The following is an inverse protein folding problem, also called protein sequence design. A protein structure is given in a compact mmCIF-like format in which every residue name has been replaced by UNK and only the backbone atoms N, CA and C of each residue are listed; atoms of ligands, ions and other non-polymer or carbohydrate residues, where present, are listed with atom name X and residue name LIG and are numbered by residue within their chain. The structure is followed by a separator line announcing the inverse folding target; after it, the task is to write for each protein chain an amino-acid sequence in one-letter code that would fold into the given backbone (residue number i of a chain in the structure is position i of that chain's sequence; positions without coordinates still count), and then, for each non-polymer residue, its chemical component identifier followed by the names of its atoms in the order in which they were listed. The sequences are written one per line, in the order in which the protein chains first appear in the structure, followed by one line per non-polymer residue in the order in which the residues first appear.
data_IF_048093944858
#
_entry.id   IF_048093944858
#
_cell.length_a   1.000
_cell.length_b   1.000
_cell.length_c   1.000
_cell.angle_alpha   90.00
_cell.angle_beta   90.00
_cell.angle_gamma   90.00
#
_symmetry.space_group_name_H-M   'P 1'
#
loop_
_entity.id
_entity.type
_entity.pdbx_description
1 polymer ?
#
# COMPACT_ATOMS: atom_id res chain seq x y z
N UNK A 1 -22.70 -5.39 19.53
CA UNK A 1 -21.49 -5.59 18.46
C UNK A 1 -22.38 -6.53 16.84
N UNK A 2 -22.76 -5.68 16.08
CA UNK A 2 -22.70 -6.49 15.07
C UNK A 2 -21.24 -7.37 14.63
N UNK A 3 -21.68 -8.60 14.14
CA UNK A 3 -20.33 -9.15 13.43
C UNK A 3 -19.69 -8.70 12.64
N UNK A 4 -18.47 -7.95 12.44
CA UNK A 4 -17.90 -7.69 10.90
C UNK A 4 -17.48 -8.88 9.88
N UNK A 5 -18.10 -8.85 9.24
CA UNK A 5 -18.33 -9.60 7.95
C UNK A 5 -16.67 -9.41 7.52
N UNK A 6 -15.72 -10.33 7.46
CA UNK A 6 -14.14 -8.80 6.71
C UNK A 6 -14.48 -9.75 5.42
N UNK A 7 -14.84 -11.19 4.75
CA UNK A 7 -14.88 -11.77 3.63
C UNK A 7 -15.65 -11.07 2.65
N UNK A 8 -17.54 -10.42 3.01
CA UNK A 8 -17.70 -9.61 2.36
C UNK A 8 -18.04 -8.68 2.40
N UNK A 9 -16.86 -7.79 3.08
CA UNK A 9 -16.05 -6.55 2.97
C UNK A 9 -15.11 -6.48 2.13
N UNK A 10 -14.25 -7.50 2.26
CA UNK A 10 -13.48 -7.37 0.88
C UNK A 10 -13.68 -8.21 -0.17
N UNK A 11 -14.36 -8.60 -0.61
CA UNK A 11 -15.42 -8.32 -1.65
C UNK A 11 -15.80 -7.52 -2.46
N UNK A 12 -16.53 -6.98 -1.59
CA UNK A 12 -17.40 -5.70 -1.93
C UNK A 12 -16.29 -4.33 -2.10
N UNK A 13 -14.74 -4.42 -1.53
CA UNK A 13 -14.33 -3.92 -1.79
C UNK A 13 -12.90 -4.10 -2.64
N UNK A 14 -13.04 -5.07 -3.81
CA UNK A 14 -11.87 -5.60 -4.01
C UNK A 14 -11.18 -4.97 -5.44
N UNK A 15 -11.96 -4.23 -5.81
CA UNK A 15 -11.20 -3.13 -6.68
C UNK A 15 -10.33 -2.16 -6.47
N UNK A 16 -10.96 -1.54 -5.08
CA UNK A 16 -10.38 -0.05 -4.33
C UNK A 16 -9.53 -1.00 -3.88
N UNK A 17 -9.12 -1.85 -2.90
CA UNK A 17 -7.54 -2.62 -2.57
C UNK A 17 -6.82 -2.94 -3.25
N UNK A 18 -7.20 -3.23 -4.91
CA UNK A 18 -6.17 -3.60 -5.56
C UNK A 18 -5.56 -2.19 -6.70
N UNK A 19 -7.02 -1.07 -6.36
CA UNK A 19 -6.16 0.25 -6.67
C UNK A 19 -5.37 0.63 -5.64
N UNK A 20 -5.70 0.47 -4.79
CA UNK A 20 -4.93 0.84 -3.36
C UNK A 20 -2.89 0.32 -3.67
N UNK A 21 -3.44 -1.09 -3.77
CA UNK A 21 -1.55 -1.75 -3.92
C UNK A 21 -1.26 -0.99 -4.84
N UNK A 22 -2.08 -0.88 -6.57
CA UNK A 22 -1.53 -0.19 -7.50
C UNK A 22 -0.97 0.81 -7.12
N UNK A 23 -1.01 1.26 -6.63
CA UNK A 23 -0.96 3.27 -6.29
C UNK A 23 0.31 3.01 -5.17
N UNK A 24 -0.02 2.21 -4.28
CA UNK A 24 1.43 1.89 -3.48
C UNK A 24 2.79 1.56 -4.18
N UNK A 25 2.45 0.48 -5.30
CA UNK A 25 3.53 0.18 -6.07
C UNK A 25 4.41 1.55 -6.61
N UNK A 26 3.38 2.27 -7.17
CA UNK A 26 3.57 2.55 -8.44
C UNK A 26 4.15 4.39 -7.72
N UNK A 27 4.02 4.53 -6.08
CA UNK A 27 4.78 5.10 -5.74
C UNK A 27 5.97 5.30 -5.13
N UNK A 28 6.13 3.78 -5.05
CA UNK A 28 7.85 3.49 -4.47
C UNK A 28 8.47 3.67 -5.48
N UNK A 29 7.73 2.62 -6.63
CA UNK A 29 8.47 3.22 -7.95
C UNK A 29 9.44 4.60 -8.25
N UNK A 30 8.28 5.36 -8.21
CA UNK A 30 8.43 7.07 -8.35
C UNK A 30 9.71 7.55 -7.40
N UNK A 31 9.51 7.37 -6.17
CA UNK A 31 10.21 7.36 -5.04
C UNK A 31 11.55 7.26 -5.25
N UNK A 32 12.02 5.84 -5.46
CA UNK A 32 13.38 5.00 -5.97
C UNK A 32 13.36 5.68 -7.16
N UNK A 33 12.67 5.76 -8.07
CA UNK A 33 13.50 6.41 -9.44
C UNK A 33 14.48 7.63 -9.03
N UNK A 34 13.49 8.78 -8.32
CA UNK A 34 13.78 9.88 -8.46
C UNK A 34 15.04 10.21 -7.48
N UNK A 35 15.13 8.76 -6.53
CA UNK A 35 17.44 9.03 -5.41
C UNK A 35 17.86 7.95 -6.52
N UNK A 36 17.63 7.77 -7.00
CA UNK A 36 18.62 7.77 -8.38
C UNK A 36 18.91 8.17 -9.14
N UNK A 37 18.24 8.65 -9.78
CA UNK A 37 18.24 10.33 -10.84
C UNK A 37 19.27 11.20 -10.00
N UNK A 38 18.37 11.56 -8.60
CA UNK A 38 19.55 12.34 -7.82
C UNK A 38 21.31 11.69 -7.49
N UNK A 39 21.29 10.71 -7.92
CA UNK A 39 22.56 9.86 -7.71
C UNK A 39 23.06 9.29 -5.90
N UNK A 40 21.78 9.41 -5.67
CA UNK A 40 21.20 8.89 -3.83
C UNK A 40 21.54 7.58 -3.79
N UNK A 41 21.04 6.46 -4.81
CA UNK A 41 20.87 5.53 -4.12
C UNK A 41 21.35 4.43 -5.92
N UNK A 42 21.78 3.58 -5.66
CA UNK A 42 22.78 2.80 -6.84
C UNK A 42 21.89 2.14 -7.74
N UNK A 43 21.87 1.77 -9.11
CA UNK A 43 20.46 1.53 -9.99
C UNK A 43 20.74 -0.09 -10.03
N UNK A 44 21.20 -0.67 -9.17
CA UNK A 44 20.79 -2.26 -8.53
C UNK A 44 19.80 -2.37 -8.05
N UNK A 45 19.81 -3.50 -8.10
CA UNK A 45 18.40 -4.29 -7.26
C UNK A 45 18.47 -4.11 -6.05
N UNK A 46 19.94 -4.58 -5.87
CA UNK A 46 20.50 -4.46 -4.13
C UNK A 46 20.13 -3.42 -3.65
N UNK A 47 20.45 -2.42 -4.05
CA UNK A 47 20.44 -1.02 -3.30
C UNK A 47 18.79 -0.12 -3.73
N UNK A 48 18.46 -0.68 -4.44
CA UNK A 48 16.79 0.18 -4.79
C UNK A 48 15.71 -1.09 -3.68
N UNK A 49 15.62 -2.66 -4.02
CA UNK A 49 14.81 -3.17 -3.24
C UNK A 49 14.51 -2.78 -1.67
N UNK A 50 15.51 -2.74 -0.43
CA UNK A 50 15.08 -2.36 0.40
C UNK A 50 14.58 -0.92 0.46
N UNK A 51 14.41 0.25 -0.48
CA UNK A 51 13.67 1.35 -0.69
C UNK A 51 12.27 1.03 -1.00
N UNK A 52 12.25 0.20 -1.79
CA UNK A 52 10.84 -0.28 -2.58
C UNK A 52 10.20 -0.72 -1.45
N UNK A 53 10.70 -2.02 -0.88
CA UNK A 53 9.90 -2.53 0.19
C UNK A 53 9.14 -2.06 1.27
N UNK A 54 10.44 -0.80 1.96
CA UNK A 54 10.00 0.31 2.88
C UNK A 54 8.66 1.15 2.38
N UNK A 55 8.67 1.22 1.02
CA UNK A 55 7.81 2.48 0.44
C UNK A 55 6.37 1.50 0.74
N UNK A 56 6.46 0.07 -0.10
CA UNK A 56 5.55 -0.72 0.25
C UNK A 56 4.90 -0.71 1.42
N UNK A 57 5.87 -1.02 2.52
CA UNK A 57 4.50 -1.38 3.51
C UNK A 57 4.47 -0.17 4.35
N UNK A 58 5.25 0.59 4.12
CA UNK A 58 4.23 1.88 4.70
C UNK A 58 3.21 2.59 3.91
N UNK A 59 3.07 2.14 2.92
CA UNK A 59 1.80 3.05 1.93
C UNK A 59 0.30 1.50 2.59
N UNK A 60 1.13 0.45 2.03
CA UNK A 60 0.40 -0.83 2.43
C UNK A 60 -0.63 -0.36 4.20
N UNK A 61 0.55 -0.25 5.42
CA UNK A 61 0.16 -0.26 6.17
C UNK A 61 -0.86 1.15 6.59
N UNK A 62 -0.90 2.06 5.65
CA UNK A 62 -1.53 3.40 5.98
C UNK A 62 -3.14 2.82 5.62
N UNK A 63 -2.86 2.20 4.09
CA UNK A 63 -3.95 1.95 3.33
C UNK A 63 -4.79 0.85 4.32
N UNK A 64 -4.22 -0.10 4.98
CA UNK A 64 -5.03 -1.05 5.82
C UNK A 64 -5.44 -0.59 6.56
N UNK A 65 -4.82 0.23 7.38
CA UNK A 65 -6.11 1.36 8.74
C UNK A 65 -7.28 2.17 8.54
N UNK A 66 -6.93 2.77 7.10
CA UNK A 66 -8.05 2.70 6.41
C UNK A 66 -8.88 2.39 6.15
N UNK A 67 -8.88 1.40 5.53
CA UNK A 67 -9.97 0.10 5.12
C UNK A 67 -10.41 -0.39 6.63
N UNK A 68 -9.82 -0.66 7.50
CA UNK A 68 -10.34 -1.30 8.51
C UNK A 68 -10.85 -0.43 9.61
N UNK A 69 -10.78 1.16 9.10
CA UNK A 69 -11.24 1.98 10.21
C UNK A 69 -12.85 1.99 9.14
N UNK A 70 -12.77 2.36 8.08
CA UNK A 70 -14.05 2.34 7.01
C UNK A 70 -14.93 0.98 7.16
N UNK A 71 -14.43 -0.37 7.39
CA UNK A 71 -15.14 -1.72 8.06
C UNK A 71 -15.80 -1.46 9.43
N UNK A 72 -14.87 -0.51 10.09
CA UNK A 72 -15.57 -0.60 11.32
C UNK A 72 -16.45 0.33 11.38
N UNK A 73 -16.33 1.67 10.73
CA UNK A 73 -17.10 2.26 10.69
C UNK A 73 -18.98 1.87 9.88
N UNK A 74 -19.07 0.97 9.21
CA UNK A 74 -20.24 0.77 8.03
C UNK A 74 -20.63 -0.43 9.00
N UNK A 75 -20.13 -0.73 9.73
CA UNK A 75 -20.57 -2.24 10.92
C UNK A 75 -21.28 -1.24 11.88
N UNK A 76 -21.53 -0.30 12.02
CA UNK A 76 -22.20 0.43 12.99
C UNK A 76 -23.73 0.58 12.93
#
# INVERSE_FOLDING_TARGET
MKKIDVDKFVQEHQEEIITLVNHSLNRAGDIVNKRVQAGEVGATLQDVLPIMLYEIILTNTVTTLRLAADMVNESQ
#
